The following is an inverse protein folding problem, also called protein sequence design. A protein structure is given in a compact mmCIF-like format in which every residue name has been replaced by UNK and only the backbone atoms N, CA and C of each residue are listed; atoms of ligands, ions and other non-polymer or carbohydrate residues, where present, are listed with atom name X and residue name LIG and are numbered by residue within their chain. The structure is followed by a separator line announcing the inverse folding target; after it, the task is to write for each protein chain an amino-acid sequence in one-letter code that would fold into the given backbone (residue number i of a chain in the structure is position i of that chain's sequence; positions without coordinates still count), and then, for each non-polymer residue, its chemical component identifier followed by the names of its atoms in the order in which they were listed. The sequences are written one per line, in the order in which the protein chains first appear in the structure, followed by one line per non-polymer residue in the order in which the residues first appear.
data_IF_496095021736
#
_entry.id   IF_496095021736
#
_cell.length_a   1.000
_cell.length_b   1.000
_cell.length_c   1.000
_cell.angle_alpha   90.00
_cell.angle_beta   90.00
_cell.angle_gamma   90.00
#
_symmetry.space_group_name_H-M   'P 1'
#
loop_
_entity.id
_entity.type
_entity.pdbx_description
1 polymer ?
#
# COMPACT_ATOMS: atom_id res chain seq x y z
N UNK A 1 -18.86 15.47 -25.20
CA UNK A 1 -17.94 14.24 -25.16
C UNK A 1 -18.69 13.27 -24.38
N UNK A 2 -18.57 12.24 -25.11
CA UNK A 2 -18.82 10.70 -24.45
C UNK A 2 -17.83 10.21 -23.76
N UNK A 3 -18.43 9.97 -22.66
CA UNK A 3 -17.24 9.32 -21.83
C UNK A 3 -16.91 7.83 -22.45
N UNK A 4 -15.43 8.10 -23.13
CA UNK A 4 -14.80 6.77 -23.87
C UNK A 4 -14.09 6.57 -22.26
N UNK A 5 -14.67 6.15 -21.53
CA UNK A 5 -13.49 5.00 -20.53
C UNK A 5 -12.86 3.98 -21.10
N UNK A 6 -11.57 3.85 -20.45
CA UNK A 6 -10.95 2.94 -20.61
C UNK A 6 -11.55 1.67 -21.73
N UNK A 7 -11.43 1.23 -22.33
CA UNK A 7 -12.31 -0.32 -22.86
C UNK A 7 -11.39 -1.44 -22.35
N UNK A 8 -10.12 -1.68 -22.46
CA UNK A 8 -9.23 -3.30 -22.62
C UNK A 8 -8.57 -2.87 -21.67
N UNK A 9 -8.22 -3.93 -20.94
CA UNK A 9 -6.92 -4.05 -20.26
C UNK A 9 -5.42 -4.00 -20.62
N UNK A 10 -5.58 -3.53 -22.12
CA UNK A 10 -4.19 -3.44 -22.37
C UNK A 10 -4.12 -1.98 -22.44
N UNK A 11 -5.22 -1.05 -22.89
CA UNK A 11 -5.41 0.22 -22.65
C UNK A 11 -5.39 1.02 -21.43
N UNK A 12 -5.65 0.00 -20.44
CA UNK A 12 -5.72 0.66 -18.89
C UNK A 12 -4.25 0.22 -18.12
N UNK A 13 -3.22 -0.92 -18.95
CA UNK A 13 -1.98 -0.78 -18.61
C UNK A 13 -1.14 0.04 -18.86
N UNK A 14 -1.23 0.35 -20.15
CA UNK A 14 -0.42 1.25 -21.04
C UNK A 14 -0.68 2.43 -20.39
N UNK A 15 -1.79 3.04 -19.70
CA UNK A 15 -1.92 4.62 -19.61
C UNK A 15 -1.70 4.71 -18.08
N UNK A 16 -0.23 3.46 -17.58
CA UNK A 16 -0.39 3.64 -16.06
C UNK A 16 0.92 4.94 -16.36
N UNK A 17 0.06 6.19 -15.10
CA UNK A 17 1.38 7.50 -15.05
C UNK A 17 2.01 7.00 -13.84
N UNK A 18 3.61 7.30 -13.63
CA UNK A 18 4.66 7.68 -12.23
C UNK A 18 4.64 8.43 -11.99
N UNK A 19 3.86 9.71 -12.15
CA UNK A 19 3.88 11.00 -11.99
C UNK A 19 2.53 11.38 -11.18
N UNK A 20 1.21 10.93 -11.60
CA UNK A 20 0.39 10.52 -11.08
C UNK A 20 0.58 10.13 -8.89
N UNK A 21 -0.31 11.27 -8.92
CA UNK A 21 -0.22 11.02 -7.25
C UNK A 21 -1.61 10.78 -7.23
N UNK A 22 -1.63 9.20 -5.99
CA UNK A 22 -2.87 8.73 -5.84
C UNK A 22 -3.68 9.32 -4.79
N UNK A 23 -4.62 10.10 -5.14
CA UNK A 23 -5.80 10.44 -3.76
C UNK A 23 -6.55 10.18 -3.05
N UNK A 24 -6.29 8.35 -2.80
CA UNK A 24 -6.82 7.94 -2.46
C UNK A 24 -6.31 7.15 -1.03
N UNK A 25 -6.42 7.34 0.49
CA UNK A 25 -6.07 6.43 1.31
C UNK A 25 -5.30 5.02 1.18
N UNK A 26 -4.66 4.58 1.53
CA UNK A 26 -4.33 3.18 1.79
C UNK A 26 -5.49 1.85 1.88
N UNK A 27 -5.96 1.67 1.48
CA UNK A 27 -7.09 0.42 1.64
C UNK A 27 -6.84 -1.02 2.79
N UNK A 28 -5.52 -1.47 2.21
CA UNK A 28 -5.27 -2.44 2.29
C UNK A 28 -4.08 -2.42 3.97
N UNK A 29 -4.30 -3.54 5.06
CA UNK A 29 -3.50 -3.60 5.84
C UNK A 29 -2.31 -4.42 5.59
N UNK A 30 -1.30 -4.26 6.26
CA UNK A 30 -0.03 -4.71 6.40
C UNK A 30 0.11 -5.14 7.36
N UNK A 31 0.51 -6.77 7.09
CA UNK A 31 0.95 -7.49 8.10
C UNK A 31 2.69 -8.01 8.63
N UNK A 32 2.95 -7.90 9.42
CA UNK A 32 4.38 -8.04 9.57
C UNK A 32 5.00 -8.91 10.83
N UNK A 33 5.27 -9.94 10.36
CA UNK A 33 6.32 -10.88 11.05
C UNK A 33 7.35 -10.11 11.85
N UNK A 34 6.85 -10.79 13.33
CA UNK A 34 8.07 -10.34 14.40
C UNK A 34 8.49 -11.72 14.77
N UNK A 35 10.03 -11.27 14.72
CA UNK A 35 11.28 -12.04 15.40
C UNK A 35 12.44 -11.18 16.45
N UNK A 36 12.85 -11.97 16.84
CA UNK A 36 13.98 -10.92 17.95
C UNK A 36 14.55 -9.83 17.91
N UNK A 37 14.54 -9.13 16.97
CA UNK A 37 15.31 -8.01 16.59
C UNK A 37 14.11 -6.91 16.34
N UNK A 38 12.87 -7.61 16.21
CA UNK A 38 11.53 -6.47 16.21
C UNK A 38 10.72 -6.47 17.30
N UNK A 39 11.00 -7.30 18.04
CA UNK A 39 10.33 -7.71 19.46
C UNK A 39 10.77 -6.48 21.07
N UNK A 40 11.09 -5.61 20.61
CA UNK A 40 11.36 -4.33 21.54
C UNK A 40 9.99 -3.53 21.24
N UNK A 41 9.52 -2.66 22.34
CA UNK A 41 8.48 -1.26 22.26
C UNK A 41 8.74 -0.51 21.23
N UNK A 42 9.78 -0.08 20.95
CA UNK A 42 10.55 1.17 20.42
C UNK A 42 10.44 0.75 18.63
N UNK A 43 10.67 -0.81 18.15
CA UNK A 43 10.53 -1.51 16.65
C UNK A 43 9.16 -1.60 16.53
N UNK A 44 8.41 -2.06 17.33
CA UNK A 44 6.81 -2.01 17.10
C UNK A 44 6.27 -0.40 17.31
N UNK A 45 6.82 0.11 17.64
CA UNK A 45 6.14 2.10 17.62
C UNK A 45 6.43 2.39 16.32
N UNK A 46 7.99 2.20 15.64
CA UNK A 46 8.59 2.77 14.30
C UNK A 46 7.81 1.66 13.60
N UNK A 47 7.80 0.59 13.36
CA UNK A 47 7.00 -0.39 12.44
C UNK A 47 5.17 0.16 12.26
N UNK A 48 4.85 0.80 13.67
CA UNK A 48 3.11 1.14 13.49
C UNK A 48 3.69 2.94 12.71
N UNK A 49 4.26 3.55 13.19
CA UNK A 49 4.13 4.67 12.29
C UNK A 49 4.55 4.74 10.74
N UNK A 50 5.39 3.71 10.15
CA UNK A 50 5.71 3.15 9.10
C UNK A 50 4.37 2.75 8.43
N UNK A 51 3.18 2.28 9.23
CA UNK A 51 2.26 1.63 9.00
C UNK A 51 1.83 -0.04 8.62
N UNK A 52 2.37 -0.47 9.78
CA UNK A 52 1.86 -2.00 10.09
C UNK A 52 0.92 -1.91 11.00
N UNK A 53 -0.22 -2.45 10.75
CA UNK A 53 -1.52 -2.72 10.89
C UNK A 53 -1.72 -4.15 11.64
N UNK A 54 -0.96 -5.32 11.35
CA UNK A 54 -1.00 -6.33 12.26
C UNK A 54 0.09 -7.17 12.31
N UNK A 55 0.79 -7.63 13.74
CA UNK A 55 1.87 -8.62 13.59
C UNK A 55 1.10 -10.03 13.47
N UNK A 56 2.31 -11.06 13.43
CA UNK A 56 2.22 -12.27 13.00
C UNK A 56 3.73 -12.68 13.78
N UNK A 57 2.77 -13.42 14.67
CA UNK A 57 4.40 -14.22 15.70
C UNK A 57 4.91 -15.35 15.11
#
# INVERSE_FOLDING_TARGET
MSDDGIKTNLEWTSALDIDYQPVNTRKTSIICTIGPKTNTVEMLSKLRDAGMNIVRM
#
